data_IF_949669803868
#
_entry.id   IF_949669803868
#
_cell.length_a   1.000
_cell.length_b   1.000
_cell.length_c   1.000
_cell.angle_alpha   90.00
_cell.angle_beta   90.00
_cell.angle_gamma   90.00
#
_symmetry.space_group_name_H-M   'P 1'
#
loop_
_entity.id
_entity.type
_entity.pdbx_description
1 polymer ?
#
# COMPACT_ATOMS: atom_id res chain seq x y z
N UNK A 1 -1.66 -31.83 -26.56
CA UNK A 1 -1.66 -30.76 -25.90
C UNK A 1 -1.68 -29.46 -26.98
N UNK A 2 -3.00 -28.92 -27.28
CA UNK A 2 -2.95 -27.73 -27.70
C UNK A 2 -2.15 -26.57 -27.13
N UNK A 3 -1.48 -26.09 -28.07
CA UNK A 3 -0.68 -24.33 -28.09
C UNK A 3 -1.72 -23.40 -28.11
N UNK A 4 -2.34 -22.75 -27.01
CA UNK A 4 -3.12 -21.95 -27.33
C UNK A 4 -2.42 -20.65 -27.84
N UNK A 5 -2.49 -20.05 -28.86
CA UNK A 5 -1.95 -19.19 -29.61
C UNK A 5 -1.61 -17.30 -28.75
N UNK A 6 -0.32 -17.41 -28.47
CA UNK A 6 -0.14 -16.18 -27.39
C UNK A 6 -0.60 -14.59 -28.99
N UNK A 7 -1.64 -14.12 -28.17
CA UNK A 7 -2.06 -12.52 -28.78
C UNK A 7 -1.13 -12.08 -28.94
N UNK A 8 -0.18 -11.78 -30.54
CA UNK A 8 0.46 -11.01 -30.15
C UNK A 8 0.20 -9.68 -30.85
N UNK A 9 0.57 -8.81 -29.77
CA UNK A 9 -0.31 -7.40 -30.36
C UNK A 9 -0.15 -6.79 -28.61
N UNK A 10 -0.30 -5.19 -28.48
CA UNK A 10 0.01 -4.20 -27.01
C UNK A 10 -0.80 -5.36 -25.84
N UNK A 11 0.55 -5.39 -24.96
CA UNK A 11 -0.21 -5.69 -23.52
C UNK A 11 -1.69 -5.18 -23.47
N UNK A 12 -2.41 -5.88 -22.21
CA UNK A 12 -3.95 -6.05 -22.42
C UNK A 12 -4.18 -4.52 -21.51
N UNK A 13 -3.30 -3.65 -21.26
CA UNK A 13 -3.00 -2.57 -20.57
C UNK A 13 -1.35 -1.88 -19.82
N UNK A 14 -1.78 -0.98 -19.24
CA UNK A 14 -0.75 -0.70 -18.53
C UNK A 14 -0.48 -1.28 -17.34
N UNK A 15 -1.95 -1.57 -16.95
CA UNK A 15 -1.75 -2.26 -15.36
C UNK A 15 -1.34 -3.81 -15.53
N UNK A 16 -1.49 -4.30 -16.88
CA UNK A 16 -1.23 -5.97 -16.98
C UNK A 16 0.15 -6.03 -17.41
N UNK A 17 0.92 -4.94 -18.30
CA UNK A 17 2.05 -4.73 -17.93
C UNK A 17 2.71 -4.66 -16.78
N UNK A 18 2.27 -3.50 -16.11
CA UNK A 18 3.00 -3.44 -14.19
C UNK A 18 2.93 -4.76 -13.62
N UNK A 19 2.22 -5.67 -13.42
CA UNK A 19 1.38 -7.31 -12.82
C UNK A 19 2.08 -8.04 -13.51
N UNK A 20 2.62 -8.32 -15.11
CA UNK A 20 3.80 -9.24 -15.32
C UNK A 20 4.89 -8.81 -15.02
N UNK A 21 5.36 -7.40 -15.09
CA UNK A 21 6.79 -7.16 -14.37
C UNK A 21 6.93 -7.24 -13.11
N UNK A 22 5.79 -7.17 -12.06
CA UNK A 22 6.26 -7.41 -10.22
C UNK A 22 6.32 -9.17 -10.47
N UNK A 23 5.71 -9.66 -11.40
CA UNK A 23 6.00 -11.35 -11.17
C UNK A 23 6.76 -11.36 -11.39
N UNK A 24 7.46 -11.13 -12.95
CA UNK A 24 8.74 -11.41 -13.20
C UNK A 24 9.75 -11.14 -12.68
N UNK A 25 10.08 -9.52 -11.42
CA UNK A 25 10.66 -9.37 -10.81
C UNK A 25 10.62 -10.23 -8.92
N UNK A 26 9.63 -10.68 -8.95
CA UNK A 26 9.24 -11.63 -8.24
C UNK A 26 9.83 -12.85 -8.11
N UNK A 27 9.51 -13.24 -8.96
CA UNK A 27 9.83 -15.10 -9.72
C UNK A 27 11.34 -14.88 -10.48
N UNK A 28 12.00 -14.71 -10.20
CA UNK A 28 12.76 -14.44 -10.93
C UNK A 28 14.31 -15.03 -9.94
N UNK A 29 14.80 -16.21 -10.21
CA UNK A 29 15.25 -16.74 -9.34
C UNK A 29 16.93 -16.24 -9.57
N UNK A 30 17.23 -15.61 -9.87
CA UNK A 30 18.42 -14.55 -9.02
C UNK A 30 18.03 -13.44 -8.33
N UNK A 31 16.58 -13.24 -7.82
CA UNK A 31 15.90 -12.50 -6.64
C UNK A 31 17.09 -12.47 -5.37
N UNK A 32 16.83 -14.00 -4.70
CA UNK A 32 17.73 -14.29 -3.65
C UNK A 32 19.34 -13.28 -3.54
N UNK A 33 19.79 -14.30 -4.97
CA UNK A 33 21.20 -13.68 -4.97
C UNK A 33 21.65 -12.48 -5.03
N UNK A 34 20.76 -11.31 -5.80
CA UNK A 34 21.16 -9.71 -5.66
C UNK A 34 20.86 -9.20 -4.24
N UNK A 35 20.19 -10.35 -3.35
CA UNK A 35 19.52 -9.33 -2.38
C UNK A 35 21.04 -10.08 -1.19
N UNK A 36 21.61 -11.29 -1.43
CA UNK A 36 22.50 -11.59 -0.78
C UNK A 36 23.88 -10.63 -1.27
N UNK A 37 24.00 -10.27 -2.28
CA UNK A 37 25.13 -9.69 -2.59
C UNK A 37 25.15 -7.97 -2.17
N UNK A 38 24.02 -7.78 -1.98
CA UNK A 38 23.43 -6.12 -1.63
C UNK A 38 23.57 -6.25 -0.25
N UNK A 39 23.59 -7.35 0.75
CA UNK A 39 23.68 -7.19 1.95
C UNK A 39 24.86 -7.20 2.47
N UNK A 40 25.77 -8.47 1.52
CA UNK A 40 27.28 -8.45 1.36
C UNK A 40 28.20 -7.06 1.87
N UNK A 41 27.62 -6.62 0.22
CA UNK A 41 28.39 -5.45 -0.02
C UNK A 41 28.02 -4.05 1.13
N UNK A 42 26.83 -4.47 1.78
CA UNK A 42 26.71 -3.62 2.69
C UNK A 42 27.71 -3.89 4.07
N UNK A 43 28.39 -4.79 3.92
CA UNK A 43 29.03 -5.34 5.40
C UNK A 43 30.86 -5.00 5.00
N UNK A 44 30.94 -4.58 3.69
CA UNK A 44 32.33 -4.47 2.86
C UNK A 44 32.49 -3.00 3.44
N UNK A 45 33.45 -2.59 3.95
CA UNK A 45 34.07 -1.32 4.13
C UNK A 45 34.51 -0.80 3.38
N UNK A 46 35.70 -1.48 1.98
CA UNK A 46 36.00 -1.35 0.58
C UNK A 46 35.36 -0.85 -0.45
N UNK A 47 34.20 -1.39 -0.29
CA UNK A 47 33.46 -1.14 -1.43
C UNK A 47 32.42 0.07 -1.25
N UNK A 48 33.14 0.66 -2.73
CA UNK A 48 32.57 2.26 -3.27
C UNK A 48 31.29 2.82 -2.70
N UNK A 49 30.44 1.41 -2.92
CA UNK A 49 28.63 1.62 -2.64
C UNK A 49 28.35 1.12 -1.71
N UNK A 50 29.47 1.19 -0.66
CA UNK A 50 28.83 0.79 0.56
C UNK A 50 27.46 0.77 1.54
N UNK A 51 27.76 2.84 1.84
CA UNK A 51 26.79 3.41 2.03
C UNK A 51 25.58 3.26 1.62
N UNK A 52 25.34 3.01 0.48
CA UNK A 52 23.93 3.54 -0.87
C UNK A 52 23.54 1.91 -0.47
N UNK A 53 24.42 0.60 -0.41
CA UNK A 53 23.65 -0.31 0.17
C UNK A 53 23.27 -0.64 1.55
N UNK A 54 24.13 0.17 2.54
CA UNK A 54 23.46 0.41 4.08
C UNK A 54 21.94 0.71 3.56
N UNK A 55 22.14 2.12 3.29
CA UNK A 55 21.20 2.69 3.08
C UNK A 55 19.49 2.25 3.07
N UNK A 56 19.98 1.25 1.48
CA UNK A 56 18.85 0.54 1.19
C UNK A 56 18.06 -0.65 2.01
N UNK A 57 19.24 -0.89 2.88
CA UNK A 57 19.07 -2.57 3.74
C UNK A 57 18.34 -1.82 4.99
N UNK A 58 18.66 -0.34 5.40
CA UNK A 58 17.43 -0.07 6.61
C UNK A 58 16.42 0.86 6.34
N UNK A 59 16.04 1.28 5.07
CA UNK A 59 15.18 1.92 4.23
C UNK A 59 13.70 0.42 4.08
N UNK A 60 14.63 -0.85 4.26
CA UNK A 60 13.62 -1.57 3.36
C UNK A 60 13.33 -2.71 4.37
N UNK A 61 14.27 -3.18 5.89
CA UNK A 61 14.27 -4.22 7.21
C UNK A 61 13.66 -3.20 8.02
N UNK A 62 13.85 -1.70 8.04
CA UNK A 62 13.48 -0.97 9.97
C UNK A 62 11.73 -1.14 9.02
N UNK A 63 11.41 -1.30 10.28
CA UNK A 63 9.86 -1.57 10.53
C UNK A 63 8.93 0.04 10.65
N UNK A 64 9.30 0.96 9.80
CA UNK A 64 8.80 2.14 9.91
C UNK A 64 7.64 2.48 10.65
N UNK A 65 6.57 1.58 9.62
CA UNK A 65 5.33 1.67 10.41
C UNK A 65 4.93 1.38 11.77
N UNK A 66 5.63 0.05 12.12
CA UNK A 66 5.42 0.18 13.96
C UNK A 66 5.97 1.09 14.55
N UNK A 67 7.25 1.48 14.27
CA UNK A 67 7.83 2.75 15.46
C UNK A 67 6.70 3.80 15.19
N UNK A 68 6.20 4.07 14.29
CA UNK A 68 5.02 5.34 14.24
C UNK A 68 3.89 5.18 14.59
N UNK A 69 3.55 4.07 14.83
CA UNK A 69 2.38 3.64 16.03
C UNK A 69 2.20 3.90 17.26
N UNK A 70 2.86 4.23 17.82
CA UNK A 70 2.65 5.05 19.11
C UNK A 70 2.39 6.18 19.34
N UNK A 71 1.73 7.36 18.29
CA UNK A 71 0.99 8.66 18.15
C UNK A 71 -0.19 8.40 17.29
N UNK A 72 -0.96 7.13 16.70
CA UNK A 72 -2.14 7.22 15.91
C UNK A 72 -3.08 6.47 17.06
N UNK A 73 -3.33 6.40 18.64
CA UNK A 73 -4.07 5.72 19.39
C UNK A 73 -4.91 7.35 19.41
N UNK A 74 -5.05 7.94 18.63
CA UNK A 74 -6.50 8.62 18.12
C UNK A 74 -7.87 7.83 18.45
N UNK A 75 -8.22 7.29 19.28
CA UNK A 75 -9.67 6.54 19.29
C UNK A 75 -10.47 7.33 18.27
N UNK A 76 -10.82 6.32 17.68
CA UNK A 76 -12.11 7.07 16.53
C UNK A 76 -13.46 7.28 17.34
N UNK A 77 -13.31 8.27 17.94
CA UNK A 77 -14.89 8.65 18.54
C UNK A 77 -15.59 8.80 17.59
N UNK A 78 -16.51 7.22 17.56
CA UNK A 78 -17.54 7.46 16.38
C UNK A 78 -18.89 7.99 17.61
N UNK A 79 -19.58 9.47 17.62
CA UNK A 79 -20.48 9.61 18.00
C UNK A 79 -21.63 9.37 16.65
N UNK A 80 -22.81 8.45 17.74
CA UNK A 80 -23.94 8.10 16.95
C UNK A 80 -25.20 8.92 17.90
N UNK A 81 -25.51 10.03 17.32
CA UNK A 81 -26.92 10.97 17.54
C UNK A 81 -28.31 10.44 17.00
N UNK A 82 -28.79 9.95 17.71
CA UNK A 82 -30.22 9.43 18.03
C UNK A 82 -31.02 10.76 18.27
N UNK A 83 -31.62 11.24 17.09
CA UNK A 83 -32.55 12.47 17.98
C UNK A 83 -34.39 12.05 18.18
N UNK A 84 -34.72 11.73 19.30
CA UNK A 84 -36.07 11.09 19.64
C UNK A 84 -36.38 12.86 19.05
N UNK A 85 -37.10 13.23 18.12
CA UNK A 85 -38.12 13.89 17.53
C UNK A 85 -39.41 13.97 18.11
N UNK A 86 -39.60 14.89 19.33
CA UNK A 86 -40.56 15.25 19.62
C UNK A 86 -41.88 15.82 18.57
N UNK A 87 -42.92 14.77 18.33
CA UNK A 87 -44.23 14.96 16.93
C UNK A 87 -44.25 16.39 17.15
N UNK A 88 -44.14 16.90 15.91
CA UNK A 88 -44.70 18.36 16.03
C UNK A 88 -46.69 17.99 15.78
N UNK A 89 -47.17 18.92 16.57
CA UNK A 89 -48.49 18.99 16.35
C UNK A 89 -48.63 19.99 15.51
N UNK A 90 -50.03 20.05 14.12
CA UNK A 90 -50.03 20.70 13.23
C UNK A 90 -50.63 21.86 13.90
N UNK A 91 -50.08 23.34 13.86
CA UNK A 91 -50.81 24.79 14.61
C UNK A 91 -51.81 24.95 13.38
N UNK A 92 -53.19 24.41 13.41
CA UNK A 92 -54.36 24.95 12.43
C UNK A 92 -54.36 26.71 13.28
N UNK A 93 -54.01 27.33 11.71
CA UNK A 93 -54.34 28.80 11.47
C UNK A 93 -55.80 29.27 11.85
N UNK A 94 -56.45 29.95 12.70
CA UNK A 94 -57.66 30.56 11.82
C UNK A 94 -57.16 31.45 10.93
N UNK A 95 -58.36 31.77 10.24
CA UNK A 95 -58.34 32.35 9.55
C UNK A 95 -59.12 34.00 9.85
N UNK A 96 -58.60 34.98 10.12
CA UNK A 96 -59.71 36.16 10.21
C UNK A 96 -59.61 37.04 9.31
N UNK A 97 -60.70 37.34 8.99
CA UNK A 97 -61.65 38.67 7.86
C UNK A 97 -61.71 37.37 6.56
#
# INVERSE_FOLDING_TARGET
MSKKPVKRGRPAGMRARQFELKQTLLEHPDVPKVIETVIRTALDDNHKNQAVAQKLVMDRLLPISTFEKAVDSREKINIVINTIRPEKEPIEGEVIE
#
